data_IF_968996534563
#
_entry.id   IF_968996534563
#
_cell.length_a   1.000
_cell.length_b   1.000
_cell.length_c   1.000
_cell.angle_alpha   90.00
_cell.angle_beta   90.00
_cell.angle_gamma   90.00
#
_symmetry.space_group_name_H-M   'P 1'
#
loop_
_entity.id
_entity.type
_entity.pdbx_description
1 polymer ?
#
# COMPACT_ATOMS: atom_id res chain seq x y z
N UNK A 1 77.96 -7.14 37.24
CA UNK A 1 76.63 -7.28 37.16
C UNK A 1 75.95 -6.04 36.50
N UNK A 2 75.28 -7.48 34.99
CA UNK A 2 74.54 -6.77 33.78
C UNK A 2 73.25 -6.37 34.38
N UNK A 3 73.09 -5.35 33.98
CA UNK A 3 71.48 -5.08 34.40
C UNK A 3 70.61 -5.60 32.79
N UNK A 4 69.36 -6.26 32.84
CA UNK A 4 68.95 -6.68 31.39
C UNK A 4 67.91 -5.71 31.82
N UNK A 5 67.67 -4.79 30.90
CA UNK A 5 66.17 -4.05 30.90
C UNK A 5 64.77 -4.39 29.98
N UNK A 6 63.98 -5.37 30.40
CA UNK A 6 63.11 -5.38 30.06
C UNK A 6 62.15 -4.73 29.06
N UNK A 7 62.14 -4.53 28.07
CA UNK A 7 61.34 -3.02 27.13
C UNK A 7 59.42 -4.35 26.72
N UNK A 8 58.89 -4.27 27.72
CA UNK A 8 57.65 -4.45 27.10
C UNK A 8 56.84 -3.80 26.45
N UNK A 9 56.57 -4.14 24.88
CA UNK A 9 55.88 -3.67 23.86
C UNK A 9 54.68 -4.38 24.03
N UNK A 10 53.95 -3.11 24.48
CA UNK A 10 52.12 -2.82 24.72
C UNK A 10 51.88 -2.59 23.21
N UNK A 11 51.36 -3.98 22.23
CA UNK A 11 50.80 -3.58 21.14
C UNK A 11 49.33 -3.16 21.46
N UNK A 12 48.43 -2.22 21.21
CA UNK A 12 47.30 -1.55 20.83
C UNK A 12 46.64 -2.42 19.92
N UNK A 13 46.17 -3.95 20.93
CA UNK A 13 44.68 -4.57 20.35
C UNK A 13 43.80 -3.59 20.03
N UNK A 14 43.79 -2.70 18.24
CA UNK A 14 42.21 -2.35 17.75
C UNK A 14 41.47 -3.86 17.85
N UNK A 15 39.95 -3.15 18.77
CA UNK A 15 39.34 -3.69 18.50
C UNK A 15 38.52 -3.28 17.27
N UNK A 16 38.72 -4.03 16.68
CA UNK A 16 37.60 -3.86 14.99
C UNK A 16 36.14 -3.99 15.81
N UNK A 17 35.81 -2.55 15.49
CA UNK A 17 34.28 -3.08 16.21
C UNK A 17 33.73 -3.85 14.81
N UNK A 18 32.66 -4.70 14.48
CA UNK A 18 32.26 -5.25 13.36
C UNK A 18 31.86 -4.01 12.84
N UNK A 19 31.99 -3.77 11.66
CA UNK A 19 31.16 -2.63 10.80
C UNK A 19 29.84 -3.51 10.82
N UNK A 20 28.97 -3.29 10.54
CA UNK A 20 27.54 -3.53 10.65
C UNK A 20 27.09 -3.44 9.23
N UNK A 21 26.85 -4.65 8.61
CA UNK A 21 26.75 -5.48 7.43
C UNK A 21 25.66 -4.79 6.08
N UNK A 22 26.04 -3.89 5.52
CA UNK A 22 24.88 -3.63 4.31
C UNK A 22 23.63 -4.66 4.68
N UNK A 23 22.89 -3.99 4.51
CA UNK A 23 21.55 -4.04 4.85
C UNK A 23 20.88 -3.92 2.89
N UNK A 24 20.98 -4.95 1.98
CA UNK A 24 20.35 -4.58 0.71
C UNK A 24 19.25 -3.85 0.76
N UNK A 25 18.63 -3.28 -0.46
CA UNK A 25 17.16 -2.82 -0.47
C UNK A 25 16.62 -3.87 -1.45
N UNK A 26 16.96 -3.94 -2.23
CA UNK A 26 16.59 -5.05 -3.29
C UNK A 26 16.59 -6.55 -3.57
N UNK A 27 15.41 -7.14 -1.70
CA UNK A 27 15.09 -8.03 -1.45
C UNK A 27 13.63 -8.77 -2.12
N UNK A 28 13.75 -10.37 -2.55
CA UNK A 28 12.61 -10.59 -3.25
C UNK A 28 11.70 -10.80 -1.82
N UNK A 29 10.37 -10.40 -2.27
CA UNK A 29 9.22 -10.66 -1.89
C UNK A 29 8.96 -9.23 -0.70
N UNK A 30 10.21 -7.97 -0.59
CA UNK A 30 10.53 -6.88 -0.01
C UNK A 30 8.72 -6.32 0.02
N UNK A 31 8.47 -5.83 0.69
CA UNK A 31 6.83 -5.03 -0.07
C UNK A 31 6.91 -3.45 1.31
N UNK A 32 6.49 -2.18 0.77
CA UNK A 32 6.50 -0.86 1.13
C UNK A 32 5.10 -0.66 1.18
N UNK A 33 4.06 -0.02 2.12
CA UNK A 33 2.82 -0.13 2.31
C UNK A 33 2.97 1.72 2.26
N UNK A 34 2.81 2.57 1.99
CA UNK A 34 2.64 4.04 1.60
C UNK A 34 1.11 4.52 1.72
N UNK A 35 0.83 5.52 2.68
CA UNK A 35 -0.17 6.50 2.82
C UNK A 35 -0.06 7.70 2.58
N UNK A 36 -0.41 8.38 1.39
CA UNK A 36 -0.81 9.49 0.91
C UNK A 36 -2.18 10.50 1.35
N UNK A 37 -1.98 11.27 2.13
CA UNK A 37 -2.64 12.50 3.16
C UNK A 37 -2.90 13.44 1.71
N UNK A 38 -3.95 14.16 1.60
CA UNK A 38 -3.78 14.41 0.58
C UNK A 38 -5.09 16.39 0.96
N UNK A 39 -5.13 16.78 2.00
CA UNK A 39 -4.94 17.80 2.41
C UNK A 39 -6.39 17.99 2.90
N UNK A 40 -7.43 17.28 1.91
CA UNK A 40 -8.88 16.91 1.49
C UNK A 40 -9.20 16.47 2.56
N UNK A 41 -10.51 16.06 1.66
CA UNK A 41 -11.99 14.92 1.97
C UNK A 41 -10.76 13.74 2.34
N UNK A 42 -11.07 12.42 3.31
CA UNK A 42 -10.93 11.30 3.20
C UNK A 42 -10.72 10.67 2.03
N UNK A 43 -11.80 10.62 1.24
CA UNK A 43 -11.83 10.45 -0.58
C UNK A 43 -10.52 10.51 -1.35
N UNK A 44 -9.73 11.86 -0.58
CA UNK A 44 -8.28 12.08 -1.62
C UNK A 44 -7.64 11.60 -1.49
N UNK A 45 -7.81 10.60 0.04
CA UNK A 45 -6.44 9.78 0.31
C UNK A 45 -6.16 8.67 -0.89
N UNK A 46 -4.87 8.27 -0.35
CA UNK A 46 -4.59 6.75 -1.38
C UNK A 46 -3.66 5.73 -0.26
N UNK A 47 -3.98 4.57 -0.71
CA UNK A 47 -3.00 3.66 0.36
C UNK A 47 -2.46 2.40 -1.22
N UNK A 48 -1.85 3.17 -1.00
CA UNK A 48 -0.86 2.00 -1.95
C UNK A 48 0.55 1.44 -1.46
N UNK A 49 1.62 0.77 -2.19
CA UNK A 49 2.59 0.11 -2.21
C UNK A 49 3.48 -0.49 -3.04
N UNK A 50 4.42 -0.68 -3.19
CA UNK A 50 5.78 -1.28 -3.99
C UNK A 50 6.04 -2.89 -3.22
N UNK A 51 5.71 -3.83 -4.41
CA UNK A 51 6.16 -5.27 -3.81
C UNK A 51 7.70 -5.43 -5.34
N UNK A 52 8.36 -6.04 -4.82
CA UNK A 52 9.45 -6.50 -5.04
C UNK A 52 9.08 -8.48 -5.74
N UNK A 53 8.99 -8.70 -6.62
CA UNK A 53 9.08 -10.34 -6.69
C UNK A 53 9.02 -10.48 -8.48
N UNK A 54 9.73 -11.42 -8.24
CA UNK A 54 10.44 -12.33 -9.67
C UNK A 54 11.74 -11.73 -10.34
N UNK A 55 12.08 -12.11 -11.06
CA UNK A 55 13.15 -12.09 -12.18
C UNK A 55 13.04 -11.42 -13.60
N UNK A 56 13.60 -10.58 -14.07
CA UNK A 56 13.59 -9.46 -15.37
C UNK A 56 14.61 -9.76 -15.98
N UNK A 57 14.98 -9.79 -17.52
CA UNK A 57 16.17 -9.47 -18.36
C UNK A 57 15.92 -8.03 -18.76
N UNK A 58 16.62 -6.83 -18.97
CA UNK A 58 16.39 -5.84 -20.26
C UNK A 58 17.76 -5.66 -20.67
N UNK A 59 18.06 -5.79 -21.62
CA UNK A 59 19.10 -5.23 -22.55
C UNK A 59 20.42 -6.38 -21.83
N UNK A 60 19.73 -7.23 -21.62
CA UNK A 60 21.12 -8.19 -21.09
C UNK A 60 21.56 -7.91 -19.78
N UNK A 61 21.05 -7.19 -19.00
CA UNK A 61 20.70 -6.91 -17.36
C UNK A 61 19.87 -7.63 -16.58
N UNK A 62 20.28 -8.34 -15.62
CA UNK A 62 19.42 -8.82 -14.74
C UNK A 62 18.63 -7.44 -13.26
N UNK A 63 17.52 -7.83 -13.47
CA UNK A 63 16.44 -7.09 -12.33
C UNK A 63 15.17 -7.95 -12.00
N UNK A 64 15.07 -7.13 -10.50
CA UNK A 64 13.77 -7.80 -9.84
C UNK A 64 13.01 -6.83 -10.42
N UNK A 65 11.44 -7.80 -10.64
CA UNK A 65 10.23 -6.99 -10.71
C UNK A 65 9.89 -5.77 -9.74
N UNK A 66 9.01 -4.87 -10.04
CA UNK A 66 8.41 -3.76 -9.57
C UNK A 66 7.05 -3.79 -9.51
N UNK A 67 6.14 -4.41 -9.08
CA UNK A 67 4.73 -4.20 -8.61
C UNK A 67 4.17 -3.22 -7.97
N UNK A 68 3.52 -2.14 -8.53
CA UNK A 68 2.39 -1.32 -7.42
C UNK A 68 1.55 -1.96 -7.30
N UNK A 69 1.05 -1.98 -5.59
CA UNK A 69 -0.26 -2.17 -5.07
C UNK A 69 -0.94 -0.79 -4.93
N UNK A 70 -2.81 -1.19 -5.49
CA UNK A 70 -3.31 -0.77 -4.57
C UNK A 70 -4.31 -1.30 -3.60
N UNK A 71 -4.48 -0.38 -2.47
CA UNK A 71 -5.19 -0.87 -1.31
C UNK A 71 -6.66 0.00 -0.75
N UNK A 72 -7.92 -0.87 -0.38
CA UNK A 72 -9.28 0.23 -0.06
C UNK A 72 -8.95 1.08 1.17
N UNK A 73 -9.03 1.73 1.08
CA UNK A 73 -8.91 2.39 2.47
C UNK A 73 -10.62 2.54 2.79
N UNK A 74 -11.05 2.04 3.68
CA UNK A 74 -12.21 1.64 4.75
C UNK A 74 -12.26 1.47 5.68
N UNK A 75 -10.85 1.10 6.46
CA UNK A 75 -10.90 1.28 7.89
C UNK A 75 -9.48 2.05 8.47
N UNK A 76 -9.72 2.19 9.47
CA UNK A 76 -8.65 2.27 10.81
C UNK A 76 -8.22 1.70 11.71
N UNK A 77 -7.59 1.10 12.07
CA UNK A 77 -6.19 1.08 11.18
C UNK A 77 -5.97 0.35 10.13
N UNK A 78 -5.94 0.71 9.20
CA UNK A 78 -5.39 -0.12 7.21
C UNK A 78 -4.98 -1.72 7.95
N UNK A 79 -4.94 -2.58 8.59
CA UNK A 79 -4.60 -3.50 8.98
C UNK A 79 -5.87 -4.76 9.12
N UNK A 80 -5.82 -5.49 7.99
CA UNK A 80 -4.96 -6.18 7.32
C UNK A 80 -5.50 -4.63 6.20
N UNK A 81 -4.52 -5.20 5.24
CA UNK A 81 -3.95 -4.30 3.88
C UNK A 81 -4.98 -5.09 3.01
N UNK A 82 -6.11 -4.40 2.52
CA UNK A 82 -6.69 -4.88 1.79
C UNK A 82 -6.94 -4.71 0.37
N UNK A 83 -5.87 -5.48 -0.57
CA UNK A 83 -5.64 -5.45 -2.28
C UNK A 83 -6.51 -5.40 -3.02
N UNK A 84 -6.60 -3.84 -3.60
CA UNK A 84 -7.46 -3.66 -4.88
C UNK A 84 -7.10 -4.20 -6.29
N UNK A 85 -5.87 -3.76 -6.19
CA UNK A 85 -4.95 -4.35 -7.54
C UNK A 85 -3.80 -4.64 -6.89
N UNK A 86 -3.13 -4.77 -8.83
CA UNK A 86 -1.49 -4.94 -8.93
C UNK A 86 -1.26 -5.00 -10.55
N UNK A 87 -0.27 -4.16 -10.62
CA UNK A 87 0.31 -3.70 -11.84
C UNK A 87 1.85 -4.28 -11.89
N UNK A 88 2.53 -4.33 -13.38
CA UNK A 88 3.82 -3.99 -13.07
C UNK A 88 4.41 -2.58 -13.23
N UNK A 89 4.93 -2.20 -12.04
CA UNK A 89 5.73 -0.84 -12.52
C UNK A 89 6.94 -0.47 -12.44
N UNK A 90 7.98 -1.36 -12.32
CA UNK A 90 9.35 -1.12 -12.80
C UNK A 90 9.79 -2.46 -12.40
N UNK A 91 11.40 -2.00 -12.64
CA UNK A 91 12.22 -2.92 -12.52
C UNK A 91 13.35 -2.45 -11.63
N UNK A 92 13.85 -3.01 -10.54
CA UNK A 92 14.75 -2.85 -9.69
C UNK A 92 16.24 -3.70 -9.42
N UNK A 93 17.14 -3.28 -9.63
CA UNK A 93 18.39 -3.97 -9.51
C UNK A 93 19.58 -3.10 -8.56
N UNK A 94 20.50 -3.56 -7.67
CA UNK A 94 21.39 -3.07 -6.75
C UNK A 94 22.83 -3.50 -7.01
N UNK A 95 23.77 -2.99 -7.10
CA UNK A 95 25.20 -3.30 -6.89
C UNK A 95 25.49 -3.04 -5.37
N UNK A 96 25.23 -4.45 -4.67
CA UNK A 96 25.82 -4.44 -3.80
C UNK A 96 27.52 -4.54 -3.07
N UNK A 97 28.09 -4.21 -3.99
CA UNK A 97 29.74 -3.86 -3.94
C UNK A 97 29.96 -1.94 -3.87
N UNK A 98 29.02 -1.36 -4.93
CA UNK A 98 29.19 -0.24 -4.54
C UNK A 98 27.90 0.15 -3.69
N UNK A 99 27.22 -0.14 -3.23
CA UNK A 99 26.03 -0.05 -2.04
C UNK A 99 24.98 0.73 -3.13
N UNK A 100 24.53 1.06 -4.62
CA UNK A 100 23.66 1.77 -5.32
C UNK A 100 22.79 0.65 -5.93
N UNK A 101 21.50 1.59 -5.81
CA UNK A 101 20.15 0.64 -6.08
C UNK A 101 20.16 1.64 -7.67
N UNK A 102 19.70 0.76 -8.82
CA UNK A 102 19.31 1.39 -10.38
C UNK A 102 17.73 0.74 -10.15
N UNK A 103 16.77 1.29 -11.27
CA UNK A 103 15.86 1.68 -10.96
C UNK A 103 15.42 1.67 -12.69
N UNK A 104 14.23 1.22 -12.88
CA UNK A 104 13.56 1.65 -14.52
C UNK A 104 11.87 1.31 -14.17
N UNK A 105 11.38 2.99 -14.54
CA UNK A 105 9.91 2.95 -14.32
C UNK A 105 9.34 2.86 -15.91
N UNK A 106 8.78 2.20 -15.81
CA UNK A 106 7.69 1.75 -17.01
C UNK A 106 6.17 2.47 -17.01
N UNK A 107 5.16 3.30 -15.50
CA UNK A 107 4.65 3.69 -15.73
C UNK A 107 4.47 5.30 -15.39
N UNK A 108 3.70 6.08 -15.85
CA UNK A 108 3.45 7.46 -15.28
C UNK A 108 3.08 7.40 -13.93
N UNK A 109 3.60 7.32 -12.83
CA UNK A 109 2.98 7.70 -11.31
C UNK A 109 2.18 8.90 -11.82
N UNK A 110 1.38 9.14 -10.75
CA UNK A 110 0.69 10.74 -10.34
C UNK A 110 1.88 11.28 -9.22
N UNK A 111 2.73 10.91 -9.05
CA UNK A 111 3.79 11.22 -7.85
C UNK A 111 4.70 11.99 -8.81
N UNK A 112 4.94 13.06 -9.20
CA UNK A 112 5.59 14.17 -9.30
C UNK A 112 7.19 13.80 -9.81
N UNK A 113 7.54 12.80 -10.81
CA UNK A 113 8.82 12.18 -11.30
C UNK A 113 9.65 13.06 -11.04
N UNK A 114 10.78 13.18 -10.44
CA UNK A 114 11.66 14.14 -10.83
C UNK A 114 12.63 12.96 -12.39
N UNK A 115 12.58 11.92 -12.19
CA UNK A 115 13.18 11.03 -13.31
C UNK A 115 11.74 10.56 -14.47
N UNK A 116 11.89 11.30 -15.35
CA UNK A 116 10.28 11.36 -16.50
C UNK A 116 11.06 10.44 -17.48
N UNK A 117 12.14 9.89 -18.09
CA UNK A 117 12.88 9.19 -18.81
C UNK A 117 11.71 7.25 -18.50
N UNK A 118 10.82 7.22 -19.23
CA UNK A 118 10.52 6.17 -18.45
C UNK A 118 11.48 4.85 -19.59
N UNK A 119 11.39 3.87 -18.69
CA UNK A 119 12.04 2.81 -18.88
C UNK A 119 13.80 2.90 -19.30
N UNK A 120 13.89 3.92 -18.90
CA UNK A 120 15.69 4.24 -18.86
C UNK A 120 16.16 3.80 -17.30
N UNK A 121 17.15 3.16 -17.52
CA UNK A 121 17.65 2.72 -16.03
C UNK A 121 18.68 4.31 -15.66
N UNK A 122 18.17 4.62 -14.08
CA UNK A 122 18.42 5.58 -13.21
C UNK A 122 19.33 5.33 -12.22
N UNK A 123 19.99 5.71 -11.70
CA UNK A 123 20.65 5.66 -10.43
C UNK A 123 19.36 6.37 -9.09
N UNK A 124 18.99 5.53 -8.85
CA UNK A 124 17.95 5.69 -7.63
C UNK A 124 18.12 6.23 -5.80
N UNK A 125 18.89 5.22 -5.71
CA UNK A 125 19.76 5.33 -4.09
C UNK A 125 21.32 5.20 -4.35
N UNK A 126 22.31 5.78 -3.73
CA UNK A 126 23.39 5.42 -3.47
C UNK A 126 23.87 5.89 -1.71
N UNK A 127 24.22 4.37 -0.93
CA UNK A 127 24.44 4.23 0.46
C UNK A 127 25.85 4.31 0.46
N UNK A 128 26.56 4.82 -0.73
CA UNK A 128 27.96 4.71 0.03
C UNK A 128 28.45 6.20 0.19
N UNK A 129 27.30 7.07 0.12
CA UNK A 129 27.71 8.80 0.27
C UNK A 129 27.98 8.82 1.97
N UNK A 130 28.78 10.37 1.76
CA UNK A 130 28.71 10.98 2.70
C UNK A 130 28.40 12.10 3.35
N UNK A 131 28.52 12.60 4.13
CA UNK A 131 27.94 13.92 4.81
C UNK A 131 28.78 15.28 4.03
N UNK A 132 28.27 16.25 3.11
CA UNK A 132 28.59 16.76 2.34
C UNK A 132 28.05 16.46 0.60
N UNK A 133 27.98 15.19 0.80
CA UNK A 133 27.50 14.42 -1.02
C UNK A 133 26.06 15.03 -1.25
N UNK A 134 25.94 14.83 -2.78
CA UNK A 134 24.34 15.35 -2.75
C UNK A 134 23.78 13.98 -3.26
N UNK A 135 22.20 13.63 -2.62
CA UNK A 135 21.43 12.50 -3.07
C UNK A 135 21.16 12.58 -4.24
N UNK A 136 21.19 11.22 -5.08
CA UNK A 136 20.44 10.96 -6.66
C UNK A 136 19.55 11.63 -7.36
N UNK A 137 19.74 12.87 -7.99
CA UNK A 137 18.39 13.45 -8.64
C UNK A 137 17.13 13.26 -8.47
N UNK A 138 16.95 11.77 -9.03
CA UNK A 138 15.42 10.89 -8.93
C UNK A 138 15.11 11.20 -7.80
N UNK A 139 15.94 11.18 -6.41
CA UNK A 139 15.53 11.21 -4.90
C UNK A 139 15.27 12.87 -4.45
N UNK A 140 16.39 13.72 -5.12
CA UNK A 140 16.69 15.29 -4.20
C UNK A 140 16.12 16.14 -5.31
N UNK A 141 15.93 15.94 -6.89
CA UNK A 141 15.87 17.21 -7.38
C UNK A 141 14.43 17.99 -7.48
N UNK A 142 14.12 19.07 -7.31
CA UNK A 142 12.74 19.35 -7.84
C UNK A 142 12.67 19.37 -9.67
N UNK A 143 11.32 19.08 -10.18
CA UNK A 143 11.03 18.84 -11.66
C UNK A 143 11.34 19.99 -12.38
N UNK A 144 11.45 21.14 -12.25
CA UNK A 144 11.53 22.37 -12.33
C UNK A 144 12.98 23.05 -12.18
N UNK A 145 13.83 22.82 -10.94
CA UNK A 145 14.70 22.68 -10.63
C UNK A 145 15.67 21.94 -10.51
N UNK A 146 16.33 21.05 -11.71
CA UNK A 146 17.34 19.80 -11.17
C UNK A 146 18.44 20.84 -10.33
N UNK A 147 18.70 21.78 -10.53
CA UNK A 147 19.93 22.37 -9.98
C UNK A 147 19.57 22.23 -8.45
N UNK A 148 18.71 22.41 -8.34
CA UNK A 148 18.16 22.53 -6.65
C UNK A 148 18.31 21.01 -6.03
N UNK A 149 19.32 20.53 -5.49
CA UNK A 149 20.36 19.31 -4.74
C UNK A 149 20.26 19.67 -3.32
N UNK A 150 19.96 18.56 -2.31
CA UNK A 150 20.08 18.78 -1.16
C UNK A 150 21.48 18.07 -0.40
N UNK A 151 22.26 18.85 -0.15
CA UNK A 151 23.39 17.82 0.27
C UNK A 151 23.22 17.43 1.52
N UNK A 152 23.64 16.14 2.30
CA UNK A 152 23.43 15.55 3.09
C UNK A 152 23.76 16.23 4.36
N UNK A 153 23.27 16.55 4.98
CA UNK A 153 23.74 17.49 6.22
C UNK A 153 24.01 16.22 7.77
N UNK A 154 23.55 15.25 7.87
CA UNK A 154 23.67 14.23 9.10
C UNK A 154 23.96 12.98 8.57
N UNK A 155 24.73 12.26 9.53
CA UNK A 155 24.62 10.83 9.21
C UNK A 155 24.06 9.95 10.85
N UNK A 156 23.67 9.24 10.87
CA UNK A 156 23.58 8.32 12.05
C UNK A 156 22.48 7.02 11.60
N UNK A 157 22.61 6.33 13.07
CA UNK A 157 21.75 4.93 13.00
C UNK A 157 20.47 5.16 13.65
N UNK A 158 19.57 4.42 13.08
CA UNK A 158 18.06 4.33 13.70
C UNK A 158 17.79 3.23 13.67
N UNK A 159 16.88 2.74 14.33
CA UNK A 159 16.01 1.91 14.59
C UNK A 159 14.53 1.45 14.32
N UNK A 160 14.22 1.09 12.79
CA UNK A 160 13.89 1.37 11.69
C UNK A 160 12.82 -0.09 11.02
N UNK A 161 11.90 -0.64 11.20
CA UNK A 161 11.15 -2.01 11.08
C UNK A 161 11.99 -3.11 11.63
N UNK A 162 12.16 -3.05 13.17
CA UNK A 162 12.93 -3.97 13.67
C UNK A 162 14.77 -4.58 13.39
N UNK A 163 15.31 -3.22 12.64
CA UNK A 163 16.66 -3.57 12.69
C UNK A 163 17.21 -1.82 13.03
N UNK A 164 18.81 -1.92 13.00
CA UNK A 164 19.28 -0.58 13.20
C UNK A 164 19.95 -0.72 11.49
N UNK A 165 18.96 0.81 11.29
CA UNK A 165 19.71 1.44 10.11
C UNK A 165 19.90 2.22 9.83
N UNK A 166 21.14 2.44 8.52
CA UNK A 166 22.17 3.55 8.79
C UNK A 166 21.37 4.51 7.92
N UNK A 167 21.20 6.02 8.08
CA UNK A 167 20.26 6.63 8.06
C UNK A 167 21.27 8.59 7.30
N UNK A 168 20.79 8.80 6.33
CA UNK A 168 21.20 9.85 5.45
C UNK A 168 20.14 11.12 5.90
N UNK A 169 20.15 11.97 6.45
CA UNK A 169 19.40 13.21 6.66
C UNK A 169 19.91 13.96 5.52
N UNK A 170 18.75 14.65 4.86
CA UNK A 170 19.07 16.43 4.39
C UNK A 170 17.86 17.25 5.17
N UNK A 171 18.12 18.47 4.85
CA UNK A 171 16.94 19.71 5.15
C UNK A 171 16.66 19.35 6.46
N UNK A 172 18.02 19.36 7.38
CA UNK A 172 18.17 19.14 9.22
C UNK A 172 17.61 17.72 9.51
N UNK A 173 17.13 17.37 8.90
CA UNK A 173 16.43 16.09 9.50
C UNK A 173 15.39 16.02 9.16
N UNK A 174 14.65 16.93 8.44
CA UNK A 174 13.24 16.69 7.74
C UNK A 174 13.04 15.73 6.77
N UNK A 175 14.18 14.93 6.10
CA UNK A 175 14.14 13.98 4.96
C UNK A 175 14.93 13.28 5.02
N UNK A 176 15.29 12.26 4.67
CA UNK A 176 16.32 11.10 4.84
C UNK A 176 16.29 9.84 4.09
N UNK A 177 16.93 9.31 3.24
CA UNK A 177 17.54 7.83 2.66
C UNK A 177 17.62 6.96 4.24
N UNK A 178 17.70 5.89 3.72
CA UNK A 178 17.14 5.33 4.85
C UNK A 178 18.28 3.42 4.13
N UNK A 179 18.85 3.15 4.75
CA UNK A 179 19.41 2.10 3.92
C UNK A 179 18.56 0.44 4.52
N UNK A 180 18.61 0.03 3.26
CA UNK A 180 17.40 -1.13 2.78
C UNK A 180 16.03 -0.59 2.76
N UNK A 181 15.43 0.36 2.58
CA UNK A 181 13.82 0.77 2.63
C UNK A 181 13.88 2.04 1.48
N UNK A 182 15.00 2.68 1.26
CA UNK A 182 15.19 3.66 0.66
C UNK A 182 14.71 5.13 1.09
N UNK A 183 13.65 5.63 0.89
CA UNK A 183 13.02 7.11 2.29
C UNK A 183 12.28 6.95 2.72
N UNK A 184 12.28 7.73 3.94
CA UNK A 184 11.06 7.94 5.05
C UNK A 184 9.59 7.90 4.09
N UNK A 185 9.61 8.23 3.32
CA UNK A 185 8.02 8.08 2.24
C UNK A 185 8.54 6.95 1.41
N UNK A 186 8.55 5.74 1.49
CA UNK A 186 8.67 4.68 0.81
C UNK A 186 10.18 4.58 0.06
N UNK A 187 9.56 3.92 -1.10
CA UNK A 187 10.94 2.79 -2.04
C UNK A 187 10.73 3.89 -3.14
N UNK A 188 9.62 4.32 -3.96
CA UNK A 188 9.68 5.39 -4.96
C UNK A 188 9.20 7.38 -4.83
N UNK A 189 8.63 7.54 -3.67
CA UNK A 189 7.96 8.08 -3.33
C UNK A 189 8.81 9.36 -2.74
N UNK A 190 9.63 10.11 -3.02
CA UNK A 190 10.69 10.87 -2.32
C UNK A 190 10.08 12.33 -2.18
N UNK A 191 9.35 12.12 -1.33
CA UNK A 191 8.56 14.08 -1.38
C UNK A 191 9.44 14.73 -0.55
N UNK A 192 10.74 14.82 -1.07
CA UNK A 192 11.34 16.11 -0.19
C UNK A 192 11.17 17.66 -0.16
N UNK A 193 10.21 17.59 -0.84
CA UNK A 193 9.46 19.09 -0.89
C UNK A 193 7.85 19.34 -0.94
N UNK A 194 7.43 17.97 0.02
CA UNK A 194 5.99 17.84 0.21
C UNK A 194 6.18 18.77 1.48
N UNK A 195 7.06 19.10 2.66
CA UNK A 195 6.86 19.52 3.53
C UNK A 195 6.37 21.15 3.42
N UNK A 196 6.58 21.61 2.32
CA UNK A 196 6.60 23.54 2.47
C UNK A 196 5.09 23.59 2.37
N UNK A 197 4.43 22.90 1.57
CA UNK A 197 3.04 23.47 1.14
C UNK A 197 1.88 22.72 1.98
N UNK A 198 1.71 22.12 2.48
CA UNK A 198 0.64 21.61 3.94
C UNK A 198 -0.24 21.07 2.62
N UNK A 199 -0.34 20.59 1.74
CA UNK A 199 -1.34 20.37 0.53
C UNK A 199 -1.26 18.72 0.62
N UNK A 200 -0.01 18.02 0.34
CA UNK A 200 0.09 16.37 0.27
C UNK A 200 0.89 15.93 1.09
N UNK A 201 1.17 14.76 1.89
CA UNK A 201 1.88 14.50 2.99
C UNK A 201 1.80 12.58 2.15
N UNK A 202 3.27 12.02 2.00
CA UNK A 202 3.84 10.52 2.35
C UNK A 202 4.17 9.85 3.12
N UNK A 203 3.62 8.66 3.76
CA UNK A 203 4.07 8.42 5.04
C UNK A 203 4.56 7.18 4.91
N UNK A 204 5.36 5.99 4.75
CA UNK A 204 5.88 4.91 4.91
C UNK A 204 4.97 4.51 5.95
N UNK A 205 3.85 3.87 6.09
CA UNK A 205 3.29 2.75 7.10
C UNK A 205 3.71 2.06 7.39
N UNK A 206 4.18 0.64 6.67
CA UNK A 206 4.61 -0.92 6.40
C UNK A 206 5.53 -1.09 5.64
N UNK A 207 6.79 -1.63 6.44
CA UNK A 207 8.10 -2.39 5.56
C UNK A 207 7.93 -3.86 5.95
N UNK A 208 7.99 -4.72 5.39
CA UNK A 208 7.97 -6.44 5.34
C UNK A 208 8.26 -7.14 4.35
N UNK A 209 9.34 -7.85 4.98
CA UNK A 209 9.96 -9.06 3.41
C UNK A 209 9.29 -10.18 4.04
N UNK A 210 8.52 -11.10 2.76
CA UNK A 210 7.84 -12.37 3.33
C UNK A 210 6.71 -12.27 2.21
N UNK A 211 5.99 -13.31 2.25
CA UNK A 211 4.44 -13.32 1.61
C UNK A 211 3.42 -12.57 1.47
N UNK A 212 2.57 -12.11 0.58
CA UNK A 212 1.62 -10.99 1.17
C UNK A 212 0.76 -11.37 2.36
N UNK A 213 0.68 -12.49 2.76
CA UNK A 213 -0.22 -12.51 4.11
C UNK A 213 0.43 -12.70 5.14
N UNK A 214 2.13 -12.92 5.30
CA UNK A 214 3.02 -12.14 6.25
C UNK A 214 3.00 -11.18 6.66
N UNK A 215 2.87 -10.20 5.60
CA UNK A 215 3.16 -8.91 5.45
C UNK A 215 1.36 -7.99 5.89
N UNK A 216 0.78 -9.05 6.65
CA UNK A 216 -0.95 -8.53 6.40
C UNK A 216 -1.19 -8.16 5.39
N UNK A 217 -1.21 -8.53 4.08
CA UNK A 217 -1.96 -8.13 2.81
C UNK A 217 -2.99 -9.44 2.71
N UNK A 218 -4.10 -9.01 2.42
CA UNK A 218 -4.84 -9.95 2.10
C UNK A 218 -5.73 -9.63 0.43
N UNK A 219 -5.90 -10.21 -0.42
CA UNK A 219 -6.68 -9.92 -1.67
C UNK A 219 -8.18 -9.71 -1.22
N UNK A 220 -8.38 -8.70 -1.73
CA UNK A 220 -10.36 -8.10 -1.88
C UNK A 220 -10.19 -9.09 -2.28
N UNK A 221 -10.69 -10.42 -2.30
CA UNK A 221 -10.96 -11.08 -3.21
C UNK A 221 -12.89 -11.40 -2.76
N UNK A 222 -13.67 -11.01 -2.03
CA UNK A 222 -14.85 -10.47 -1.09
C UNK A 222 -14.49 -9.28 -2.18
N UNK A 223 -15.35 -9.22 -3.30
CA UNK A 223 -16.47 -7.84 -2.93
C UNK A 223 -16.98 -7.77 -1.49
N UNK A 224 -16.38 -6.56 -1.13
CA UNK A 224 -17.09 -6.19 0.25
C UNK A 224 -18.72 -5.80 -0.51
N UNK A 225 -19.40 -6.32 -0.66
CA UNK A 225 -20.75 -5.68 -0.80
C UNK A 225 -21.27 -4.74 0.51
N UNK A 226 -21.40 -3.52 0.14
CA UNK A 226 -21.02 -2.99 1.31
C UNK A 226 -22.00 -3.18 2.09
N UNK A 227 -22.62 -3.88 3.54
CA UNK A 227 -23.58 -4.21 4.04
C UNK A 227 -24.56 -3.07 4.31
N UNK A 228 -26.00 -2.97 3.81
CA UNK A 228 -26.57 -1.66 4.36
C UNK A 228 -26.87 -1.99 5.66
N UNK A 229 -27.35 -1.02 6.48
CA UNK A 229 -27.71 -1.26 7.93
C UNK A 229 -29.24 -2.07 7.70
N UNK A 230 -29.77 -2.80 8.27
CA UNK A 230 -31.35 -3.24 8.42
C UNK A 230 -32.20 -2.50 8.26
N UNK A 231 -32.14 -1.50 9.01
CA UNK A 231 -32.57 -0.06 8.83
C UNK A 231 -33.13 0.95 7.55
N UNK A 232 -32.17 0.41 6.67
CA UNK A 232 -32.39 0.84 5.50
C UNK A 232 -33.29 0.49 4.11
N UNK A 233 -33.48 -0.73 4.75
CA UNK A 233 -34.33 -1.67 4.13
C UNK A 233 -35.60 -1.51 5.03
N UNK A 234 -37.14 -1.21 3.97
CA UNK A 234 -38.40 -1.91 4.52
C UNK A 234 -39.02 -2.93 3.65
N UNK A 235 -39.63 -3.65 4.19
CA UNK A 235 -39.91 -5.35 3.71
C UNK A 235 -41.58 -5.69 4.68
N UNK A 236 -42.58 -5.50 3.11
CA UNK A 236 -43.84 -5.49 3.60
C UNK A 236 -44.77 -5.81 3.10
N UNK A 237 -45.80 -6.56 3.51
CA UNK A 237 -45.93 -7.17 4.68
C UNK A 237 -45.14 -8.53 5.36
N UNK A 238 -44.74 -8.36 6.38
CA UNK A 238 -43.91 -9.80 6.59
C UNK A 238 -44.65 -9.63 8.10
N UNK A 239 -45.38 -11.37 8.32
CA UNK A 239 -45.59 -12.18 7.09
C UNK A 239 -45.96 -11.84 5.53
N UNK A 240 -45.95 -12.41 4.62
CA UNK A 240 -46.40 -12.47 3.58
C UNK A 240 -47.54 -13.62 2.68
N UNK A 241 -48.37 -13.43 2.02
CA UNK A 241 -48.87 -14.47 1.22
C UNK A 241 -48.75 -14.55 -0.22
N UNK A 242 -49.37 -13.10 -0.98
CA UNK A 242 -48.74 -13.36 -2.26
C UNK A 242 -47.72 -12.25 -2.48
N UNK A 243 -47.34 -11.24 -2.41
CA UNK A 243 -46.51 -10.55 -2.56
C UNK A 243 -45.72 -9.42 -1.54
N UNK A 244 -44.63 -9.48 -1.70
CA UNK A 244 -43.96 -8.51 -0.91
C UNK A 244 -43.51 -7.49 -1.64
N UNK A 245 -43.83 -5.77 -0.77
CA UNK A 245 -43.16 -4.74 -0.94
C UNK A 245 -41.85 -4.45 -0.47
N UNK A 246 -40.65 -4.40 -1.02
CA UNK A 246 -39.64 -3.56 -0.64
C UNK A 246 -38.51 -2.32 -1.06
N UNK A 247 -38.84 -1.49 -0.21
CA UNK A 247 -38.14 -0.04 -0.58
C UNK A 247 -36.90 0.17 0.15
N UNK A 248 -36.29 1.29 -0.28
CA UNK A 248 -35.42 1.85 0.34
C UNK A 248 -35.34 2.76 1.06
N UNK A 249 -35.22 3.10 2.45
CA UNK A 249 -35.37 4.52 2.88
C UNK A 249 -34.04 4.88 3.18
N UNK A 250 -33.98 6.38 2.77
CA UNK A 250 -32.98 7.50 3.10
C UNK A 250 -31.36 7.48 2.59
N UNK A 251 -31.77 6.88 1.46
CA UNK A 251 -30.32 5.90 0.14
C UNK A 251 -30.68 6.43 -0.51
N UNK A 252 -29.98 7.84 -1.21
CA UNK A 252 -29.59 8.04 -3.40
C UNK A 252 -29.37 6.59 -3.81
N UNK A 253 -30.01 5.55 -3.67
CA UNK A 253 -29.16 4.33 -4.12
C UNK A 253 -30.42 3.34 -5.24
N UNK A 254 -30.47 2.96 -6.38
CA UNK A 254 -31.72 2.18 -6.98
C UNK A 254 -31.41 0.92 -6.55
N UNK A 255 -32.31 -0.14 -6.32
CA UNK A 255 -32.68 -0.99 -6.22
C UNK A 255 -32.10 -1.98 -7.52
N UNK A 256 -31.39 -2.55 -7.81
CA UNK A 256 -30.82 -3.62 -8.56
C UNK A 256 -31.39 -4.73 -8.57
N UNK A 257 -31.43 -5.66 -7.49
CA UNK A 257 -31.82 -7.21 -7.53
C UNK A 257 -32.30 -7.48 -6.37
N UNK A 258 -33.35 -8.20 -6.36
CA UNK A 258 -33.98 -8.54 -4.99
C UNK A 258 -33.99 -10.14 -5.60
N UNK A 259 -33.52 -10.99 -4.41
CA UNK A 259 -33.58 -12.27 -4.79
C UNK A 259 -33.73 -12.93 -3.36
N UNK A 260 -34.61 -14.33 -2.92
CA UNK A 260 -34.79 -14.59 -2.24
C UNK A 260 -34.39 -15.59 -1.92
N UNK A 261 -33.76 -16.24 -0.66
CA UNK A 261 -32.50 -17.54 -0.64
C UNK A 261 -33.74 -18.31 0.58
N UNK A 262 -33.29 -19.45 0.51
CA UNK A 262 -33.43 -20.29 1.70
C UNK A 262 -32.23 -20.04 3.09
N UNK A 263 -32.23 -20.74 3.88
CA UNK A 263 -31.31 -20.09 5.26
C UNK A 263 -30.07 -21.01 4.85
N UNK A 264 -30.32 -21.77 3.92
CA UNK A 264 -28.86 -22.68 3.47
C UNK A 264 -28.46 -21.55 2.14
N UNK A 265 -29.03 -20.51 2.19
CA UNK A 265 -28.42 -19.63 0.79
C UNK A 265 -28.90 -20.20 -0.46
N UNK A 266 -29.94 -21.45 -0.58
CA UNK A 266 -30.31 -21.37 -1.87
C UNK A 266 -30.89 -20.78 -2.56
N UNK A 267 -31.08 -20.15 -3.64
CA UNK A 267 -31.89 -19.04 -4.21
C UNK A 267 -33.40 -19.51 -4.67
N UNK A 268 -34.48 -19.62 -4.61
CA UNK A 268 -35.48 -19.56 -4.38
C UNK A 268 -36.84 -19.00 -5.79
N UNK A 269 -36.06 -17.64 -5.70
CA UNK A 269 -37.07 -16.60 -6.75
C UNK A 269 -35.73 -15.37 -6.87
N UNK A 270 -35.97 -14.60 -8.25
CA UNK A 270 -34.94 -13.55 -8.23
C UNK A 270 -35.55 -12.81 -9.09
N UNK A 271 -35.41 -11.32 -8.74
CA UNK A 271 -35.75 -10.53 -9.69
C UNK A 271 -35.11 -8.81 -10.06
N UNK A 272 -34.74 -8.69 -11.38
CA UNK A 272 -34.41 -7.55 -11.40
C UNK A 272 -34.84 -6.24 -11.55
N UNK A 273 -34.45 -5.20 -11.22
CA UNK A 273 -35.19 -3.43 -11.27
C UNK A 273 -34.27 -2.87 -11.93
N UNK A 274 -34.83 -1.59 -12.55
CA UNK A 274 -34.08 -0.44 -13.20
C UNK A 274 -33.77 0.40 -12.44
N UNK A 275 -33.34 0.26 -11.19
CA UNK A 275 -32.70 1.64 -10.53
C UNK A 275 -33.27 2.25 -9.85
N UNK A 276 -34.55 1.68 -9.76
CA UNK A 276 -36.07 2.53 -8.78
C UNK A 276 -35.75 1.99 -7.43
N UNK A 277 -36.07 2.96 -6.02
CA UNK A 277 -35.93 2.94 -4.43
C UNK A 277 -37.28 1.45 -4.32
N UNK A 278 -37.64 1.25 -5.02
CA UNK A 278 -38.63 0.39 -4.49
C UNK A 278 -39.65 -0.93 -5.74
N UNK A 279 -39.79 -1.88 -4.81
CA UNK A 279 -39.41 -3.02 -5.79
C UNK A 279 -41.06 -4.00 -5.39
N UNK A 280 -41.78 -4.66 -5.92
CA UNK A 280 -42.51 -5.78 -5.55
C UNK A 280 -41.98 -7.31 -6.14
N UNK A 281 -42.04 -8.23 -5.09
CA UNK A 281 -42.03 -9.62 -5.66
C UNK A 281 -42.88 -10.12 -5.22
N UNK A 282 -42.93 -11.14 -6.10
CA UNK A 282 -44.57 -12.59 -6.12
C UNK A 282 -44.02 -13.80 -5.53
N UNK A 283 -44.42 -13.85 -4.30
CA UNK A 283 -44.01 -14.92 -3.34
C UNK A 283 -45.36 -16.00 -3.82
N UNK A 284 -46.18 -15.88 -4.59
CA UNK A 284 -47.07 -16.94 -4.63
C UNK A 284 -46.30 -18.70 -5.57
N UNK A 285 -46.68 -19.51 -4.49
CA UNK A 285 -46.10 -20.46 -4.86
C UNK A 285 -44.96 -21.04 -4.19
N UNK A 286 -44.38 -20.50 -3.29
CA UNK A 286 -43.21 -20.42 -2.67
C UNK A 286 -44.29 -20.85 -1.36
N UNK A 287 -42.92 -22.39 -1.06
CA UNK A 287 -43.42 -22.94 0.44
C UNK A 287 -43.40 -22.04 1.60
N UNK A 288 -44.88 -22.19 2.48
CA UNK A 288 -44.58 -21.51 3.74
C UNK A 288 -43.26 -21.45 4.93
N UNK A 289 -42.65 -20.83 4.74
CA UNK A 289 -41.27 -20.99 5.69
C UNK A 289 -41.06 -19.25 6.55
N UNK A 290 -39.32 -19.91 6.81
CA UNK A 290 -38.81 -18.37 7.04
C UNK A 290 -37.29 -18.28 6.40
N UNK A 291 -37.43 -17.40 5.69
CA UNK A 291 -36.46 -17.01 4.27
C UNK A 291 -35.34 -15.76 4.48
N UNK A 292 -34.60 -15.79 3.60
CA UNK A 292 -33.47 -14.35 3.58
C UNK A 292 -33.67 -13.64 2.80
N UNK A 293 -34.03 -12.82 2.59
CA UNK A 293 -34.20 -11.45 1.40
C UNK A 293 -32.70 -10.42 1.49
N UNK A 294 -32.26 -11.03 0.11
CA UNK A 294 -30.91 -9.94 -0.45
C UNK A 294 -31.76 -8.96 -1.35
N UNK A 295 -31.11 -7.91 -1.25
CA UNK A 295 -31.52 -6.70 -1.79
C UNK A 295 -29.77 -6.10 -2.14
N UNK A 296 -29.79 -6.29 -3.71
CA UNK A 296 -28.69 -5.71 -4.30
C UNK A 296 -29.17 -4.34 -4.75
N UNK A 297 -27.97 -2.95 -4.25
CA UNK A 297 -28.47 -1.74 -4.62
C UNK A 297 -26.77 -1.23 -5.37
N UNK A 298 -27.21 0.05 -6.14
CA UNK A 298 -26.11 0.55 -6.83
C UNK A 298 -24.65 0.56 -5.28
N UNK A 299 -25.27 0.62 -4.23
CA UNK A 299 -24.76 1.70 -2.74
C UNK A 299 -24.33 -0.10 -1.84
N UNK A 300 -24.63 -1.24 -2.20
CA UNK A 300 -24.37 -2.06 -1.45
C UNK A 300 -25.56 -3.51 -1.37
N UNK A 301 -25.30 -4.19 -0.53
CA UNK A 301 -26.39 -5.41 -0.23
C UNK A 301 -27.15 -4.85 1.00
N UNK A 302 -28.27 -5.28 1.29
CA UNK A 302 -29.14 -5.25 2.37
C UNK A 302 -29.51 -6.51 2.38
N UNK A 303 -30.20 -7.43 3.80
CA UNK A 303 -30.73 -8.42 3.89
C UNK A 303 -31.60 -8.20 4.85
N UNK A 304 -32.61 -8.76 4.47
CA UNK A 304 -33.98 -8.98 5.60
C UNK A 304 -33.93 -10.65 5.85
N UNK A 305 -34.74 -10.45 7.01
CA UNK A 305 -35.18 -11.55 7.13
C UNK A 305 -37.14 -11.58 6.60
N UNK A 306 -37.54 -12.50 6.19
CA UNK A 306 -38.55 -12.53 5.59
C UNK A 306 -39.06 -14.10 6.47
N UNK A 307 -40.58 -14.06 6.72
CA UNK A 307 -41.42 -15.25 7.05
C UNK A 307 -43.04 -14.83 5.76
N UNK A 308 -43.03 -16.40 5.12
CA UNK A 308 -44.06 -16.41 4.82
C UNK A 308 -45.14 -17.51 5.24
N UNK A 309 -46.53 -17.41 4.47
CA UNK A 309 -47.62 -18.22 5.12
C UNK A 309 -48.17 -18.61 4.30
#
# INVERSE_FOLDING_TARGET
MKKLLFVTFFLPSALALPAQDYIPLVQEQATWVNYKWDGGTFEENDLFGYRIEGDTTIDGTAYKKVYRLGFFIDQWPFVPYRKSGQALFGAIREDIDERKVYARIFEESEIEHRCTDLGAEKLWYDFSLEVGDTLPSCISGWPDHPEWTWPIDSFDTAFLFGEDRDRWSVLYGYAYQVEGLGTHTGLFDPCFGCITTGESSYTLEHYCIGSESDCGIVDATATRERLLPASALKVFPNPAADQVHITLEKLDSGIERVSLLSLTGALLLEKTNEGGNGVDLDVRGATPGVYLLQVITTNGIAVAKIVLQ
#
